data_IF_699119575970
#
_entry.id   IF_699119575970
#
_cell.length_a   1.000
_cell.length_b   1.000
_cell.length_c   1.000
_cell.angle_alpha   90.00
_cell.angle_beta   90.00
_cell.angle_gamma   90.00
#
_symmetry.space_group_name_H-M   'P 1'
#
loop_
_entity.id
_entity.type
_entity.pdbx_description
1 polymer ?
#
# COMPACT_ATOMS: atom_id res chain seq x y z
N UNK A 1 -11.28 -10.51 -5.37
CA UNK A 1 -11.71 -9.83 -6.30
C UNK A 1 -13.39 -9.32 -6.26
N UNK A 2 -13.57 -7.72 -6.28
CA UNK A 2 -14.74 -7.59 -6.54
C UNK A 2 -15.76 -7.53 -7.53
N UNK A 3 -16.67 -8.61 -7.53
CA UNK A 3 -17.28 -9.18 -8.48
C UNK A 3 -19.02 -8.19 -8.21
N UNK A 4 -19.47 -7.09 -9.41
CA UNK A 4 -20.30 -6.26 -8.93
C UNK A 4 -21.91 -7.18 -9.48
N UNK A 5 -21.37 -8.57 -10.21
CA UNK A 5 -22.94 -9.28 -10.49
C UNK A 5 -22.98 -9.84 -9.00
N UNK A 6 -22.33 -9.85 -7.69
CA UNK A 6 -22.34 -10.69 -6.69
C UNK A 6 -22.74 -8.94 -5.27
N UNK A 7 -23.53 -9.78 -4.46
CA UNK A 7 -24.18 -8.96 -3.39
C UNK A 7 -23.04 -8.78 -2.10
N UNK A 8 -21.86 -8.28 -1.85
CA UNK A 8 -21.01 -8.10 -0.64
C UNK A 8 -19.59 -8.31 -1.36
N UNK A 9 -18.63 -8.14 -0.63
CA UNK A 9 -17.38 -8.24 -0.70
C UNK A 9 -16.79 -9.83 -0.33
N UNK A 10 -15.44 -10.07 -0.92
CA UNK A 10 -15.06 -11.83 -0.35
C UNK A 10 -14.79 -11.25 0.97
N UNK A 11 -14.95 -12.06 1.99
CA UNK A 11 -14.44 -12.24 3.55
C UNK A 11 -14.28 -13.15 4.00
N UNK A 12 -13.84 -14.49 2.60
CA UNK A 12 -13.34 -15.63 3.72
C UNK A 12 -12.35 -15.79 2.54
N UNK A 13 -11.37 -17.20 3.01
CA UNK A 13 -10.62 -18.15 2.16
C UNK A 13 -10.89 -19.16 1.95
N UNK A 14 -10.03 -20.27 1.15
CA UNK A 14 -10.56 -21.41 1.19
C UNK A 14 -9.14 -22.60 0.99
N UNK A 15 -8.63 -22.62 2.05
CA UNK A 15 -7.89 -24.10 2.20
C UNK A 15 -7.85 -25.19 2.96
N UNK A 16 -7.43 -26.46 2.32
CA UNK A 16 -7.26 -27.72 2.19
C UNK A 16 -8.95 -28.11 2.34
N UNK A 17 -9.76 -27.00 1.45
CA UNK A 17 -11.55 -27.84 1.46
C UNK A 17 -12.18 -26.75 3.07
N UNK A 18 -11.74 -26.22 3.45
CA UNK A 18 -12.10 -25.90 4.54
C UNK A 18 -12.61 -24.10 4.20
N UNK A 19 -13.28 -23.54 5.20
CA UNK A 19 -13.76 -21.99 5.07
C UNK A 19 -13.10 -21.68 5.88
N UNK A 20 -12.30 -20.47 5.60
CA UNK A 20 -11.85 -19.46 6.86
C UNK A 20 -12.48 -17.55 6.85
N UNK A 21 -12.92 -17.85 7.64
CA UNK A 21 -13.34 -15.90 7.46
C UNK A 21 -12.34 -15.30 8.25
N UNK A 22 -12.68 -14.60 7.31
CA UNK A 22 -11.14 -12.72 7.32
C UNK A 22 -11.92 -11.61 8.00
N UNK A 23 -10.46 -11.01 8.99
CA UNK A 23 -10.94 -10.00 9.68
C UNK A 23 -10.93 -9.32 8.47
N UNK A 24 -11.90 -8.33 7.76
CA UNK A 24 -11.38 -7.58 6.62
C UNK A 24 -11.17 -6.14 6.34
N UNK A 25 -11.30 -5.86 7.67
CA UNK A 25 -11.07 -4.33 8.04
C UNK A 25 -9.59 -3.77 7.26
N UNK A 26 -9.45 -2.72 6.55
CA UNK A 26 -8.49 -2.18 5.98
C UNK A 26 -7.22 -1.91 7.00
N UNK A 27 -7.38 -2.16 8.01
CA UNK A 27 -6.03 -1.38 8.75
C UNK A 27 -5.16 -2.96 9.17
N UNK A 28 -6.27 -3.99 9.15
CA UNK A 28 -5.47 -4.90 9.77
C UNK A 28 -4.55 -5.62 8.22
N UNK A 29 -4.83 -5.14 7.27
CA UNK A 29 -4.29 -5.48 6.22
C UNK A 29 -3.02 -4.62 5.59
N UNK A 30 -3.28 -3.14 6.38
CA UNK A 30 -2.02 -1.94 6.28
C UNK A 30 -1.32 -3.02 7.00
N UNK A 31 -1.19 -3.30 8.52
CA UNK A 31 -0.40 -4.03 9.42
C UNK A 31 0.28 -5.72 8.54
N UNK A 32 -0.72 -6.40 7.81
CA UNK A 32 -0.21 -7.74 7.09
C UNK A 32 0.80 -7.05 5.95
N UNK A 33 0.77 -5.75 5.17
CA UNK A 33 1.56 -5.27 4.60
C UNK A 33 2.47 -4.89 5.08
N UNK A 34 3.07 -3.71 5.90
CA UNK A 34 4.05 -3.98 7.06
C UNK A 34 5.02 -5.17 7.41
N UNK A 35 4.21 -6.25 7.71
CA UNK A 35 4.78 -7.25 8.38
C UNK A 35 5.43 -8.29 6.87
N UNK A 36 4.63 -8.27 6.10
CA UNK A 36 5.45 -9.06 4.91
C UNK A 36 6.80 -8.15 4.03
N UNK A 37 7.03 -6.74 5.03
CA UNK A 37 8.04 -5.77 4.07
C UNK A 37 9.20 -6.14 5.00
N UNK A 38 9.11 -7.14 6.43
CA UNK A 38 10.21 -7.65 8.05
C UNK A 38 10.57 -8.31 6.94
N UNK A 39 12.20 -8.76 7.47
CA UNK A 39 13.14 -9.71 6.48
C UNK A 39 13.06 -11.28 7.33
N UNK A 40 12.53 -11.36 8.26
CA UNK A 40 12.27 -12.64 9.24
C UNK A 40 10.32 -12.48 9.47
N UNK A 41 9.56 -12.74 8.80
CA UNK A 41 8.09 -12.54 9.01
C UNK A 41 7.96 -14.82 8.63
N UNK A 42 7.43 -14.78 9.82
CA UNK A 42 6.64 -16.41 9.92
C UNK A 42 4.93 -16.16 8.92
N UNK A 43 4.69 -17.45 9.16
CA UNK A 43 3.01 -17.50 8.85
C UNK A 43 2.71 -17.27 9.98
N UNK A 44 3.15 -17.19 10.99
CA UNK A 44 2.13 -17.22 12.44
C UNK A 44 1.73 -15.12 12.69
N UNK A 45 3.19 -14.73 12.11
CA UNK A 45 2.89 -13.00 12.37
C UNK A 45 1.83 -12.75 10.87
N UNK A 46 1.24 -13.76 10.40
CA UNK A 46 0.17 -13.32 9.13
C UNK A 46 -1.07 -13.48 9.80
N UNK A 47 -1.29 -14.52 10.38
CA UNK A 47 -2.60 -15.25 10.88
C UNK A 47 -3.82 -14.61 11.74
N UNK A 48 -3.67 -13.36 12.02
CA UNK A 48 -4.05 -12.39 13.03
C UNK A 48 -5.72 -11.85 11.70
N UNK A 49 -5.62 -11.80 11.01
CA UNK A 49 -6.41 -11.57 9.93
C UNK A 49 -7.24 -12.58 9.90
N UNK A 50 -7.34 -13.38 10.14
CA UNK A 50 -8.06 -14.86 10.13
C UNK A 50 -9.00 -14.93 11.75
N UNK A 51 -10.24 -14.82 11.67
CA UNK A 51 -11.25 -14.93 12.44
C UNK A 51 -11.99 -15.71 13.32
N UNK A 52 -11.11 -17.23 12.81
CA UNK A 52 -11.66 -18.44 13.10
C UNK A 52 -10.61 -19.31 13.51
N UNK A 53 -11.00 -20.29 14.70
CA UNK A 53 -10.26 -20.83 15.46
C UNK A 53 -9.41 -21.70 14.65
N UNK A 54 -8.07 -21.98 14.22
CA UNK A 54 -6.98 -22.22 13.66
C UNK A 54 -6.55 -23.05 14.66
N UNK A 55 -6.00 -24.67 14.34
CA UNK A 55 -5.12 -25.55 15.21
C UNK A 55 -3.81 -25.14 14.34
N UNK A 56 -2.92 -25.16 15.27
CA UNK A 56 -1.59 -25.27 14.95
C UNK A 56 -0.88 -26.64 13.29
N UNK A 57 -1.33 -27.26 14.14
CA UNK A 57 -1.54 -28.52 12.83
C UNK A 57 -2.25 -28.23 11.55
N UNK A 58 -3.10 -27.46 11.20
CA UNK A 58 -3.90 -27.01 10.20
C UNK A 58 -2.74 -25.96 9.51
N UNK A 59 -2.35 -25.07 10.10
CA UNK A 59 -1.11 -24.20 9.42
C UNK A 59 -0.07 -24.93 9.27
N UNK A 60 0.48 -25.72 10.03
CA UNK A 60 2.06 -26.18 9.46
C UNK A 60 1.62 -27.67 8.39
N UNK A 61 0.67 -27.61 8.20
CA UNK A 61 0.17 -29.23 7.32
C UNK A 61 -0.27 -28.50 5.75
N UNK A 62 -0.47 -27.45 5.70
CA UNK A 62 -1.27 -26.46 4.66
C UNK A 62 -0.18 -24.79 4.33
N UNK A 63 0.58 -24.74 5.01
CA UNK A 63 1.35 -23.04 4.88
C UNK A 63 1.46 -22.49 4.05
N UNK A 64 2.17 -22.91 2.22
CA UNK A 64 2.16 -22.51 1.62
C UNK A 64 0.86 -21.94 0.79
N UNK A 65 -0.54 -22.96 1.48
CA UNK A 65 -1.55 -22.59 1.09
C UNK A 65 -2.13 -21.30 1.32
N UNK A 66 -2.15 -21.40 2.72
CA UNK A 66 -2.73 -20.09 3.22
C UNK A 66 -1.55 -19.10 3.13
N UNK A 67 -0.37 -19.37 3.04
CA UNK A 67 0.19 -18.18 2.78
C UNK A 67 -0.50 -17.36 1.19
N UNK A 68 -0.14 -18.53 0.29
CA UNK A 68 -0.92 -17.64 -1.13
C UNK A 68 -2.07 -17.19 -1.47
N UNK A 69 -3.25 -17.66 -0.37
CA UNK A 69 -4.72 -17.39 -0.14
C UNK A 69 -4.59 -15.85 0.55
N UNK A 70 -3.55 -15.60 1.40
CA UNK A 70 -3.72 -14.75 2.15
C UNK A 70 -3.28 -13.21 1.39
N UNK A 71 -1.94 -13.72 0.59
CA UNK A 71 -1.52 -13.08 -0.66
C UNK A 71 -2.46 -12.65 -2.00
N UNK A 72 -3.20 -13.98 -2.11
CA UNK A 72 -4.43 -13.72 -3.30
C UNK A 72 -5.30 -12.13 -2.82
N UNK A 73 -6.30 -12.73 -1.53
CA UNK A 73 -7.04 -11.87 -1.21
C UNK A 73 -6.27 -10.60 -1.09
N UNK A 74 -5.06 -9.99 -0.12
CA UNK A 74 -4.11 -8.80 -0.35
C UNK A 74 -3.74 -8.44 -1.31
N UNK A 75 -3.56 -8.77 -2.73
CA UNK A 75 -3.21 -8.16 -3.47
C UNK A 75 -4.25 -7.50 -4.69
N UNK A 76 -5.74 -8.61 -4.46
CA UNK A 76 -6.74 -8.46 -5.41
C UNK A 76 -6.22 -8.19 -6.25
N UNK A 77 -6.20 -9.74 -7.44
CA UNK A 77 -5.43 -10.32 -8.70
C UNK A 77 -5.67 -9.19 -9.58
N UNK A 78 -6.39 -8.07 -9.77
CA UNK A 78 -7.35 -7.63 -11.26
C UNK A 78 -6.73 -6.44 -10.84
N UNK A 79 -5.88 -5.91 -9.58
CA UNK A 79 -5.54 -4.30 -10.12
C UNK A 79 -4.00 -4.50 -10.31
N UNK A 80 -3.45 -4.81 -11.11
CA UNK A 80 -2.19 -5.33 -11.83
C UNK A 80 -2.12 -3.57 -12.91
N UNK A 81 -1.50 -2.86 -12.17
CA UNK A 81 -0.93 -1.61 -12.76
C UNK A 81 -0.31 -1.79 -14.27
N UNK A 82 -0.20 -1.99 -15.50
CA UNK A 82 0.47 -2.42 -16.20
C UNK A 82 1.94 -2.80 -15.93
N UNK A 83 2.26 -3.45 -16.21
CA UNK A 83 3.73 -3.92 -15.68
C UNK A 83 4.33 -3.19 -16.94
N UNK A 84 5.19 -2.35 -16.72
CA UNK A 84 6.40 -1.36 -16.96
C UNK A 84 7.05 -2.52 -16.51
N UNK A 85 7.69 -3.35 -17.64
CA UNK A 85 9.05 -4.16 -17.73
C UNK A 85 10.59 -3.72 -16.93
N UNK A 86 10.03 -2.51 -16.53
CA UNK A 86 11.13 -2.17 -15.42
C UNK A 86 11.17 -2.03 -13.94
N UNK A 87 12.10 -2.89 -13.82
CA UNK A 87 12.47 -3.17 -12.42
C UNK A 87 13.26 -2.38 -11.64
N UNK A 88 12.92 -1.38 -10.69
CA UNK A 88 13.06 -1.07 -9.71
C UNK A 88 11.94 -0.93 -8.96
N UNK A 89 11.98 -1.49 -7.92
CA UNK A 89 11.32 -1.65 -6.54
C UNK A 89 11.52 -0.51 -5.56
N UNK A 90 10.91 0.47 -6.46
CA UNK A 90 11.03 2.08 -6.13
C UNK A 90 9.58 2.28 -5.11
N UNK A 91 9.03 2.33 -3.61
CA UNK A 91 8.24 2.07 -2.74
C UNK A 91 7.46 3.63 -3.42
N UNK A 92 6.66 3.49 -3.74
CA UNK A 92 5.81 4.87 -4.20
C UNK A 92 4.75 5.58 -3.07
N UNK A 93 4.61 4.65 -1.91
CA UNK A 93 3.62 5.02 -0.79
C UNK A 93 3.78 4.04 -0.10
N UNK A 94 4.06 5.29 1.36
CA UNK A 94 4.00 4.44 2.66
C UNK A 94 2.78 4.83 3.62
N UNK A 95 2.08 3.68 4.07
CA UNK A 95 1.08 3.77 4.69
C UNK A 95 1.20 4.39 6.07
N UNK A 96 2.40 4.14 6.55
CA UNK A 96 2.48 5.31 8.10
C UNK A 96 2.84 6.79 7.75
N UNK A 97 4.31 6.21 7.09
CA UNK A 97 4.44 8.55 6.90
C UNK A 97 3.68 9.11 5.64
N UNK A 98 2.95 8.67 4.83
CA UNK A 98 1.80 9.06 4.12
C UNK A 98 0.62 9.48 4.66
N UNK A 99 0.17 8.69 6.09
CA UNK A 99 -0.97 8.40 6.88
C UNK A 99 -1.73 9.68 6.47
N UNK A 100 -1.32 11.08 6.97
CA UNK A 100 -1.92 12.37 6.88
C UNK A 100 -2.29 12.81 5.66
N UNK A 101 -1.70 12.60 4.59
CA UNK A 101 -1.39 13.35 3.17
C UNK A 101 -2.82 11.98 2.58
N UNK A 102 -2.86 10.61 2.94
CA UNK A 102 -4.30 9.71 2.54
C UNK A 102 -5.06 9.89 3.10
N UNK A 103 -5.36 10.28 4.62
CA UNK A 103 -6.47 10.87 5.16
C UNK A 103 -6.99 12.46 4.85
N UNK A 104 -6.02 13.16 4.06
CA UNK A 104 -6.77 14.48 3.97
C UNK A 104 -7.45 13.86 2.24
N UNK A 105 -6.46 13.50 1.67
CA UNK A 105 -6.88 12.95 0.32
C UNK A 105 -8.14 12.08 0.27
N UNK A 106 -9.02 11.26 0.90
CA UNK A 106 -9.78 10.69 1.02
C UNK A 106 -10.90 11.67 1.44
N UNK A 107 -10.48 12.63 2.44
CA UNK A 107 -11.82 13.34 3.39
C UNK A 107 -12.01 14.30 1.65
N UNK A 108 -11.07 15.09 1.05
CA UNK A 108 -11.24 15.89 -0.18
C UNK A 108 -12.10 14.72 -1.07
N UNK A 109 -11.41 14.25 -1.24
CA UNK A 109 -12.43 13.63 -2.85
C UNK A 109 -13.52 12.88 -2.39
N UNK A 110 -14.14 12.13 -1.05
CA UNK A 110 -15.01 11.17 -0.97
C UNK A 110 -15.95 11.61 0.52
N UNK A 111 -15.26 12.71 0.83
CA UNK A 111 -15.92 13.02 2.55
C UNK A 111 -15.49 11.53 3.56
N UNK A 112 -15.15 10.98 3.64
CA UNK A 112 -14.66 9.92 4.46
C UNK A 112 -13.40 10.09 5.17
N UNK A 113 -13.98 9.93 6.24
CA UNK A 113 -12.54 10.52 7.71
C UNK A 113 -12.10 8.71 7.99
N UNK A 114 -10.71 8.46 7.55
CA UNK A 114 -10.41 7.26 7.41
C UNK A 114 -10.15 6.56 9.16
N UNK A 115 -9.66 7.85 10.26
CA UNK A 115 -9.78 7.49 11.31
C UNK A 115 -10.97 6.93 12.13
N UNK A 116 -12.17 7.18 11.31
CA UNK A 116 -13.29 6.81 12.23
C UNK A 116 -13.69 5.92 11.48
N UNK A 117 -13.87 5.56 10.41
CA UNK A 117 -14.49 4.60 9.09
C UNK A 117 -13.59 3.18 9.71
N UNK A 118 -15.14 2.31 9.51
CA UNK A 118 -14.53 0.82 9.50
C UNK A 118 -14.84 0.77 7.93
N UNK A 119 -13.87 0.12 7.52
CA UNK A 119 -13.92 0.13 5.27
C UNK A 119 -13.57 -1.27 5.43
N UNK A 120 -13.74 -1.89 4.53
CA UNK A 120 -13.72 -3.15 3.69
C UNK A 120 -12.33 -3.09 3.36
N UNK A 121 -11.19 -4.43 3.13
CA UNK A 121 -9.68 -3.44 2.51
C UNK A 121 -10.04 -3.56 0.67
N UNK A 122 -10.79 -4.34 0.11
CA UNK A 122 -10.88 -4.11 -0.74
C UNK A 122 -11.37 -2.83 -1.79
N UNK A 123 -12.58 -2.44 -0.67
CA UNK A 123 -13.04 -1.13 -0.69
C UNK A 123 -11.90 -0.01 -0.81
N UNK A 124 -11.29 0.33 0.38
CA UNK A 124 -10.19 1.25 0.63
C UNK A 124 -9.03 1.10 -0.58
N UNK A 125 -8.84 -0.08 -1.31
CA UNK A 125 -7.52 -0.18 -2.25
C UNK A 125 -8.34 0.52 -3.34
N UNK A 126 -9.64 0.07 -3.87
CA UNK A 126 -10.51 0.80 -5.15
C UNK A 126 -10.76 1.68 -4.64
N UNK A 127 -10.79 2.62 -3.94
CA UNK A 127 -11.13 4.35 -3.47
C UNK A 127 -9.75 5.40 -3.18
N UNK A 128 -8.95 4.09 -2.81
CA UNK A 128 -7.07 4.53 -3.32
C UNK A 128 -6.86 4.70 -4.33
N UNK A 129 -6.68 3.73 -5.41
CA UNK A 129 -6.75 3.59 -6.48
C UNK A 129 -7.64 5.01 -7.43
N UNK A 130 -8.64 4.77 -6.75
CA UNK A 130 -9.49 5.91 -7.49
C UNK A 130 -9.32 7.28 -7.14
N UNK A 131 -8.26 7.39 -6.34
CA UNK A 131 -7.92 8.88 -5.93
C UNK A 131 -8.04 10.10 -6.78
N UNK A 132 -8.72 11.53 -7.23
CA UNK A 132 -8.21 11.82 -8.48
C UNK A 132 -6.63 13.22 -7.90
N UNK A 133 -5.97 13.11 -9.27
CA UNK A 133 -4.45 13.33 -9.48
C UNK A 133 -4.53 14.72 -8.72
N UNK A 134 -5.54 15.21 -8.15
CA UNK A 134 -5.32 16.81 -7.66
C UNK A 134 -5.23 16.56 -5.83
N UNK A 135 -5.42 15.84 -5.73
CA UNK A 135 -4.97 15.13 -4.02
C UNK A 135 -3.62 14.93 -3.99
N UNK A 136 -3.55 15.53 -2.72
CA UNK A 136 -1.75 15.25 -2.72
C UNK A 136 -1.45 14.10 -2.03
N UNK A 137 -1.87 13.32 -1.97
CA UNK A 137 -1.23 11.97 -2.00
C UNK A 137 -1.18 11.39 -3.45
N UNK A 138 -1.87 12.02 -4.41
CA UNK A 138 -1.74 11.20 -5.71
C UNK A 138 -0.46 12.29 -6.56
N UNK A 139 -0.16 13.07 -6.07
CA UNK A 139 1.01 13.83 -6.76
C UNK A 139 2.16 13.64 -6.05
N UNK A 140 2.00 13.44 -4.78
CA UNK A 140 3.43 12.55 -4.33
C UNK A 140 3.63 11.36 -4.55
N UNK A 141 2.91 10.54 -4.83
CA UNK A 141 2.97 9.41 -6.29
C UNK A 141 3.89 9.74 -7.39
N UNK A 142 2.68 10.86 -7.46
CA UNK A 142 3.63 11.39 -9.20
C UNK A 142 4.75 11.51 -8.90
N UNK A 143 5.08 12.10 -8.34
CA UNK A 143 6.49 12.83 -8.34
C UNK A 143 7.73 11.77 -7.56
N UNK A 144 7.35 10.95 -6.87
CA UNK A 144 8.11 9.17 -6.54
C UNK A 144 8.28 8.78 -7.64
N UNK A 145 7.25 8.11 -8.50
CA UNK A 145 7.24 7.36 -9.49
C UNK A 145 8.05 8.09 -10.78
N UNK A 146 8.24 9.64 -11.10
CA UNK A 146 8.74 10.00 -12.19
C UNK A 146 10.40 9.65 -12.56
N UNK A 147 10.23 9.16 -13.95
CA UNK A 147 11.53 8.55 -14.89
C UNK A 147 11.68 10.02 -15.18
N UNK A 148 13.56 9.75 -16.08
CA UNK A 148 13.57 10.80 -16.59
C UNK A 148 12.56 10.65 -17.89
N UNK A 149 12.25 11.92 -18.42
CA UNK A 149 11.85 12.29 -19.80
C UNK A 149 12.49 13.08 -20.62
N UNK A 150 12.24 13.23 -22.32
CA UNK A 150 13.37 14.28 -22.68
C UNK A 150 12.93 15.63 -22.41
N UNK A 151 11.62 15.69 -21.54
CA UNK A 151 11.13 17.17 -21.69
C UNK A 151 11.97 18.00 -20.53
N UNK A 152 11.85 19.43 -20.86
CA UNK A 152 12.87 20.54 -20.23
C UNK A 152 12.70 20.97 -19.22
N UNK A 153 12.15 19.69 -17.82
CA UNK A 153 12.04 19.81 -16.59
C UNK A 153 12.51 19.34 -16.30
N UNK A 154 13.27 18.53 -16.25
CA UNK A 154 13.54 17.45 -15.61
C UNK A 154 14.75 17.82 -14.17
N UNK A 155 14.94 19.32 -14.03
CA UNK A 155 15.92 19.14 -12.96
C UNK A 155 14.81 19.57 -11.48
N UNK A 156 13.74 20.11 -11.64
CA UNK A 156 13.04 20.82 -10.78
C UNK A 156 11.51 19.32 -10.88
N UNK A 157 11.21 18.25 -11.57
CA UNK A 157 11.52 16.86 -10.73
C UNK A 157 12.08 16.32 -10.15
N UNK A 158 13.19 16.44 -10.43
CA UNK A 158 14.62 15.60 -9.87
C UNK A 158 14.75 16.40 -8.23
N UNK A 159 14.39 16.98 -7.87
CA UNK A 159 14.22 18.48 -6.97
C UNK A 159 13.04 17.72 -6.36
N UNK A 160 11.84 17.90 -6.78
CA UNK A 160 10.62 17.43 -6.16
C UNK A 160 10.47 16.12 -5.94
N UNK A 161 11.07 14.78 -6.27
CA UNK A 161 11.20 13.06 -6.00
C UNK A 161 12.28 13.17 -4.58
N UNK A 162 13.11 14.05 -4.97
CA UNK A 162 14.18 13.85 -3.75
C UNK A 162 13.21 14.07 -2.55
N UNK A 163 12.67 15.83 -2.72
CA UNK A 163 12.10 15.95 -1.15
C UNK A 163 10.81 15.05 -0.86
N UNK A 164 10.70 14.47 -1.50
CA UNK A 164 9.13 13.48 -1.29
C UNK A 164 9.36 11.99 -1.37
N UNK A 165 11.15 11.52 -1.11
CA UNK A 165 11.74 10.60 -1.33
C UNK A 165 11.37 9.94 0.42
N UNK A 166 11.01 8.49 0.44
CA UNK A 166 10.57 7.62 1.34
C UNK A 166 12.26 6.98 2.25
N UNK A 167 12.51 7.26 3.16
CA UNK A 167 13.85 7.15 4.12
C UNK A 167 14.11 6.42 3.89
N UNK A 168 13.56 4.94 3.19
CA UNK A 168 14.27 3.94 2.59
C UNK A 168 14.65 3.51 1.24
N UNK A 169 14.05 4.65 0.60
CA UNK A 169 13.86 5.16 -1.39
C UNK A 169 15.97 5.40 -1.30
N UNK A 170 16.60 4.31 -2.77
CA UNK A 170 17.48 4.37 -3.11
C UNK A 170 17.79 5.92 -3.43
N UNK A 171 16.74 6.92 -3.15
CA UNK A 171 16.97 8.41 -3.33
C UNK A 171 17.19 9.41 -2.03
N UNK A 172 16.90 8.86 -1.16
CA UNK A 172 16.66 9.69 0.29
C UNK A 172 18.83 9.43 1.03
N UNK A 173 19.05 8.86 0.33
CA UNK A 173 20.76 8.67 0.68
C UNK A 173 21.84 9.99 -0.03
N UNK A 174 21.19 11.13 -0.24
CA UNK A 174 21.85 12.18 -0.74
C UNK A 174 21.79 13.23 0.67
N UNK A 175 22.49 12.91 1.51
CA UNK A 175 22.36 13.91 2.49
C UNK A 175 23.00 15.40 2.22
N UNK A 176 23.73 15.71 0.98
CA UNK A 176 24.08 16.98 0.76
C UNK A 176 22.77 17.84 -0.32
N UNK A 177 21.50 16.90 -0.40
CA UNK A 177 20.44 17.53 -1.34
C UNK A 177 19.71 18.06 -0.10
N UNK A 178 19.49 17.47 1.03
CA UNK A 178 18.53 17.25 2.44
C UNK A 178 19.30 19.09 2.99
N UNK A 179 20.36 19.20 3.36
CA UNK A 179 21.19 20.19 3.38
C UNK A 179 20.27 21.72 2.13
N UNK A 180 21.10 21.48 1.26
CA UNK A 180 20.31 22.74 -0.01
C UNK A 180 18.75 22.97 0.34
N UNK A 181 18.11 21.92 0.37
CA UNK A 181 16.83 22.32 0.56
C UNK A 181 16.36 22.56 1.79
N UNK A 182 16.92 22.42 2.99
CA UNK A 182 16.79 23.23 4.38
C UNK A 182 16.99 24.84 4.41
N UNK A 183 18.05 24.51 3.69
CA UNK A 183 18.63 26.13 3.41
C UNK A 183 18.00 26.82 2.65
N UNK A 184 17.23 26.18 1.35
CA UNK A 184 16.23 27.66 0.64
C UNK A 184 14.99 27.84 1.48
N UNK A 185 14.45 26.96 2.05
CA UNK A 185 12.93 27.14 2.96
C UNK A 185 13.38 27.68 4.36
N UNK A 186 14.22 27.63 5.26
CA UNK A 186 14.23 28.23 6.31
C UNK A 186 15.14 29.67 6.30
N UNK A 187 15.44 29.83 5.16
CA UNK A 187 16.40 31.48 4.72
C UNK A 187 14.94 32.46 3.88
N UNK A 188 13.91 32.58 3.77
CA UNK A 188 12.82 33.06 3.16
C UNK A 188 12.03 34.22 4.75
#
# INVERSE_FOLDING_TARGET
MIDLREKGLPNHIEVAGKSYLLNTNFREWLKFGSILQQKNTEIFDLLFVINNDITALDILKNQDEFITKLLEFYRNKNVTPRQDNSSTNDIIVDYILDGEYIVASFMQAYHIDLTQCDMHWHMFKALFVGLPEDTKISQIMSMRSYRKSNIGYEEQCRKLKSIWALPNSNVANNEELMEEINNEFYNC
#
